data_IF_238188698822
#
_entry.id   IF_238188698822
#
_cell.length_a   1.000
_cell.length_b   1.000
_cell.length_c   1.000
_cell.angle_alpha   90.00
_cell.angle_beta   90.00
_cell.angle_gamma   90.00
#
_symmetry.space_group_name_H-M   'P 1'
#
loop_
_entity.id
_entity.type
_entity.pdbx_description
1 polymer ?
#
# COMPACT_ATOMS: atom_id res chain seq x y z
N UNK A 1 4.35 -0.43 4.58
CA UNK A 1 3.88 -1.71 4.77
C UNK A 1 4.85 -2.90 5.43
N UNK A 2 5.88 -3.31 5.41
CA UNK A 2 6.76 -4.06 6.04
C UNK A 2 6.86 -3.61 7.33
N UNK A 3 7.67 -2.55 7.31
CA UNK A 3 7.96 -1.90 8.69
C UNK A 3 7.05 -1.52 9.76
N UNK A 4 5.76 -1.19 9.45
CA UNK A 4 4.64 -0.86 10.11
C UNK A 4 3.86 -2.76 10.59
N UNK A 5 4.18 -3.43 9.61
CA UNK A 5 3.36 -4.95 10.38
C UNK A 5 4.38 -5.46 11.06
N UNK A 6 6.03 -5.39 10.95
CA UNK A 6 6.88 -6.02 11.81
C UNK A 6 6.47 -4.97 13.40
N UNK A 7 6.65 -3.36 13.31
CA UNK A 7 6.29 -2.46 14.37
C UNK A 7 5.03 -2.93 14.88
N UNK A 8 3.70 -3.19 14.09
CA UNK A 8 2.24 -3.83 14.59
C UNK A 8 2.35 -5.16 15.74
N UNK A 9 3.03 -5.77 15.04
CA UNK A 9 3.13 -7.39 15.46
C UNK A 9 4.01 -7.27 17.05
N UNK A 10 4.46 -6.61 17.37
CA UNK A 10 4.84 -5.74 18.51
C UNK A 10 4.47 -4.28 19.34
N UNK A 11 2.94 -4.35 19.09
CA UNK A 11 1.94 -3.20 19.64
C UNK A 11 2.65 -2.32 19.46
N UNK A 12 3.51 -1.53 18.55
CA UNK A 12 3.98 -0.34 18.17
C UNK A 12 2.90 0.24 17.24
N UNK A 13 2.65 1.47 17.17
CA UNK A 13 2.10 2.60 16.17
C UNK A 13 0.82 1.90 15.75
N UNK A 14 -0.08 1.19 16.90
CA UNK A 14 -1.02 0.92 16.60
C UNK A 14 -2.34 1.68 15.50
N UNK A 15 -2.09 3.00 16.00
CA UNK A 15 -3.23 3.94 15.06
C UNK A 15 -2.50 3.75 13.34
N UNK A 16 -1.27 4.28 13.22
CA UNK A 16 -0.91 3.69 11.82
C UNK A 16 -1.26 2.74 11.41
N UNK A 17 -1.27 1.53 11.70
CA UNK A 17 -1.98 0.18 11.18
C UNK A 17 -3.35 0.14 10.86
N UNK A 18 -4.17 0.75 12.11
CA UNK A 18 -5.38 1.16 11.32
C UNK A 18 -5.67 1.91 10.19
N UNK A 19 -4.49 2.92 10.07
CA UNK A 19 -4.93 4.08 8.90
C UNK A 19 -4.60 2.82 7.67
N UNK A 20 -3.63 2.18 7.54
CA UNK A 20 -3.23 0.98 6.76
C UNK A 20 -4.06 0.13 6.37
N UNK A 21 -4.50 -0.27 7.50
CA UNK A 21 -6.03 -1.39 6.97
C UNK A 21 -7.06 -0.79 6.18
N UNK A 22 -7.51 0.67 6.65
CA UNK A 22 -8.10 1.32 6.20
C UNK A 22 -7.71 2.04 4.56
N UNK A 23 -6.83 1.88 4.05
CA UNK A 23 -6.05 2.37 3.00
C UNK A 23 -6.36 1.46 2.10
N UNK A 24 -5.72 0.42 2.39
CA UNK A 24 -5.01 -1.10 2.00
C UNK A 24 -6.17 -2.32 2.09
N UNK A 25 -6.61 -2.27 1.29
CA UNK A 25 -7.89 -3.78 1.46
C UNK A 25 -7.95 -4.92 1.69
N UNK A 26 -6.45 -4.98 0.93
CA UNK A 26 -5.53 -6.42 1.25
C UNK A 26 -4.74 -6.71 2.38
N UNK A 27 -4.33 -5.43 3.03
CA UNK A 27 -3.09 -5.05 4.01
C UNK A 27 -3.97 -5.83 5.32
N UNK A 28 -2.93 -6.72 5.86
CA UNK A 28 -3.26 -6.97 7.41
C UNK A 28 -1.74 -7.40 8.14
N UNK A 29 -1.78 -7.57 9.57
CA UNK A 29 -0.58 -7.96 10.47
C UNK A 29 0.21 -9.16 10.18
N UNK A 30 -0.67 -10.01 9.08
CA UNK A 30 -0.71 -11.68 8.62
C UNK A 30 0.72 -11.24 7.30
N UNK A 31 1.74 -12.20 7.45
CA UNK A 31 2.71 -11.81 6.70
C UNK A 31 2.25 -12.22 4.78
N UNK A 32 1.14 -12.83 4.68
CA UNK A 32 0.62 -13.00 3.65
C UNK A 32 -0.36 -11.47 3.36
N UNK A 33 -1.09 -10.31 4.36
CA UNK A 33 -1.12 -9.70 4.13
C UNK A 33 -0.38 -8.42 3.56
N UNK A 34 0.79 -8.33 4.26
CA UNK A 34 1.92 -7.38 4.11
C UNK A 34 1.94 -7.78 2.88
N UNK A 35 2.17 -8.89 2.33
CA UNK A 35 2.77 -9.13 0.96
C UNK A 35 1.43 -8.44 0.21
N UNK A 36 0.45 -8.98 0.50
CA UNK A 36 -0.80 -8.47 -0.52
C UNK A 36 -1.27 -6.85 -0.70
N UNK A 37 -0.86 -6.28 0.16
CA UNK A 37 -0.97 -4.92 0.84
C UNK A 37 0.18 -4.38 -0.23
N UNK A 38 1.43 -4.52 -0.14
CA UNK A 38 2.07 -4.22 -1.12
C UNK A 38 2.02 -4.27 -2.56
N UNK A 39 1.40 -5.72 -2.98
CA UNK A 39 1.39 -5.61 -4.19
C UNK A 39 0.52 -4.93 -4.56
N UNK A 40 -0.46 -4.52 -4.20
CA UNK A 40 -2.08 -3.49 -4.23
C UNK A 40 -1.34 -2.44 -4.56
N UNK A 41 -0.44 -1.62 -3.57
CA UNK A 41 0.07 -0.74 -3.61
C UNK A 41 0.77 -0.15 -5.02
N UNK A 42 1.79 -1.82 -5.55
CA UNK A 42 2.90 -1.88 -6.42
C UNK A 42 1.57 -0.95 -7.46
N UNK A 43 0.34 -2.25 -7.57
CA UNK A 43 -0.38 -2.04 -8.90
C UNK A 43 -0.86 -0.58 -9.20
N UNK A 44 -1.62 -0.84 -8.13
CA UNK A 44 -2.48 1.08 -7.84
C UNK A 44 -1.55 1.93 -8.44
N UNK A 45 -0.41 2.00 -7.72
CA UNK A 45 0.74 3.34 -8.29
C UNK A 45 0.98 3.26 -9.62
N UNK A 46 1.70 2.06 -10.12
CA UNK A 46 2.05 1.75 -11.41
C UNK A 46 0.59 2.20 -12.33
N UNK A 47 -0.44 1.84 -12.25
CA UNK A 47 -1.17 2.01 -13.37
C UNK A 47 -1.43 4.00 -12.87
N UNK A 48 -1.33 3.97 -12.06
CA UNK A 48 -1.62 5.85 -11.91
C UNK A 48 -0.90 6.82 -12.71
N UNK A 49 0.18 6.07 -12.49
CA UNK A 49 1.60 6.92 -13.18
C UNK A 49 1.58 7.02 -14.79
N UNK A 50 1.11 5.39 -14.85
CA UNK A 50 1.04 5.04 -16.37
C UNK A 50 0.27 5.88 -16.91
N UNK A 51 -0.81 5.99 -16.54
CA UNK A 51 -2.34 6.94 -17.31
C UNK A 51 -1.83 8.30 -17.30
N UNK A 52 -1.10 9.13 -15.79
CA UNK A 52 -0.87 10.59 -16.22
C UNK A 52 0.22 10.14 -16.88
N UNK A 53 1.30 9.47 -16.97
CA UNK A 53 2.38 9.99 -17.98
C UNK A 53 2.09 9.57 -19.61
N UNK A 54 0.46 8.37 -20.09
CA UNK A 54 -0.42 8.87 -21.17
C UNK A 54 -1.07 10.07 -21.38
N UNK A 55 -1.43 10.50 -20.26
CA UNK A 55 -2.27 11.70 -21.09
C UNK A 55 -1.11 12.69 -20.72
N UNK A 56 -0.21 13.10 -20.12
CA UNK A 56 0.92 14.09 -19.90
C UNK A 56 1.33 14.02 -21.35
N UNK A 57 1.69 12.97 -21.95
CA UNK A 57 2.55 12.62 -23.84
C UNK A 57 1.34 13.15 -24.48
N UNK A 58 0.05 13.16 -24.36
CA UNK A 58 -0.93 13.00 -25.46
C UNK A 58 -1.10 14.31 -25.38
N UNK A 59 -0.70 14.99 -24.51
CA UNK A 59 -1.38 16.52 -23.99
C UNK A 59 0.17 17.96 -24.41
N UNK A 60 0.89 17.33 -24.48
CA UNK A 60 2.14 17.69 -24.44
C UNK A 60 2.52 18.13 -26.19
#
# INVERSE_FOLDING_TARGET
MLLLGILGNIGVYTGAIEMMEQWHEFFSLSIRGIIAGMAEAAVITFVFVYLFAFFYNKLA
#
